data_IF_688657448784
#
_entry.id   IF_688657448784
#
_cell.length_a   1.000
_cell.length_b   1.000
_cell.length_c   1.000
_cell.angle_alpha   90.00
_cell.angle_beta   90.00
_cell.angle_gamma   90.00
#
_symmetry.space_group_name_H-M   'P 1'
#
loop_
_entity.id
_entity.type
_entity.pdbx_description
1 polymer ?
#
# COMPACT_ATOMS: atom_id res chain seq x y z
N UNK A 1 -29.20 17.45 -59.67
CA UNK A 1 -28.98 17.21 -58.08
C UNK A 1 -28.73 15.94 -58.02
N UNK A 2 -27.12 15.66 -57.61
CA UNK A 2 -26.82 14.34 -57.23
C UNK A 2 -27.02 14.39 -55.67
N UNK A 3 -27.38 13.33 -54.92
CA UNK A 3 -27.35 12.99 -53.85
C UNK A 3 -26.25 12.56 -53.37
N UNK A 4 -25.62 12.37 -52.40
CA UNK A 4 -24.34 11.77 -51.64
C UNK A 4 -25.02 11.08 -50.51
N UNK A 5 -24.58 9.77 -50.30
CA UNK A 5 -24.85 8.81 -49.56
C UNK A 5 -23.32 8.49 -48.46
N UNK A 6 -23.85 9.24 -47.54
CA UNK A 6 -22.68 9.46 -46.57
C UNK A 6 -22.74 7.71 -45.89
N UNK A 7 -21.58 6.99 -46.17
CA UNK A 7 -21.85 5.70 -45.17
C UNK A 7 -20.71 6.43 -43.79
N UNK A 8 -21.65 6.09 -42.75
CA UNK A 8 -20.85 6.14 -41.23
C UNK A 8 -20.34 4.33 -40.98
N UNK A 9 -19.04 4.11 -40.95
CA UNK A 9 -18.68 3.42 -40.40
C UNK A 9 -18.23 3.19 -38.80
N UNK A 10 -19.02 2.40 -38.51
CA UNK A 10 -18.74 2.20 -36.79
C UNK A 10 -17.66 1.89 -36.45
N UNK A 11 -16.63 2.17 -35.94
CA UNK A 11 -15.25 1.52 -35.48
C UNK A 11 -15.67 0.92 -34.08
N UNK A 12 -15.76 -0.22 -33.80
CA UNK A 12 -15.93 -1.05 -32.38
C UNK A 12 -14.27 -0.69 -31.65
N UNK A 13 -14.60 0.07 -31.08
CA UNK A 13 -13.14 0.09 -30.48
C UNK A 13 -12.75 -0.69 -29.02
N UNK A 14 -12.08 -1.91 -29.60
CA UNK A 14 -11.48 -2.88 -28.35
C UNK A 14 -11.07 -2.40 -27.01
N UNK A 15 -11.41 -1.72 -26.29
CA UNK A 15 -10.64 -1.45 -24.82
C UNK A 15 -9.92 -2.87 -24.27
N UNK A 16 -9.02 -2.63 -24.55
CA UNK A 16 -8.28 -3.85 -23.92
C UNK A 16 -8.45 -3.84 -22.65
N UNK A 17 -8.35 -4.22 -21.69
CA UNK A 17 -8.40 -4.38 -20.32
C UNK A 17 -6.99 -3.50 -20.07
N UNK A 18 -6.67 -2.87 -18.82
CA UNK A 18 -5.37 -2.56 -18.80
C UNK A 18 -4.17 -3.81 -18.05
N UNK A 19 -3.03 -4.15 -18.92
CA UNK A 19 -2.61 -5.81 -18.90
C UNK A 19 -2.51 -5.44 -17.04
N UNK A 20 -2.25 -6.52 -16.46
CA UNK A 20 -1.41 -6.25 -14.91
C UNK A 20 -0.63 -6.10 -14.98
N UNK A 21 0.04 -5.29 -14.21
CA UNK A 21 1.71 -4.63 -13.94
C UNK A 21 2.07 -5.89 -13.90
N UNK A 22 3.00 -6.47 -14.63
CA UNK A 22 3.46 -7.53 -14.30
C UNK A 22 4.48 -7.16 -12.98
N UNK A 23 4.47 -8.51 -12.11
CA UNK A 23 4.92 -8.81 -10.96
C UNK A 23 5.94 -8.32 -10.86
N UNK A 24 6.38 -7.73 -9.58
CA UNK A 24 7.86 -7.15 -9.32
C UNK A 24 8.84 -8.54 -9.41
N UNK A 25 9.76 -8.60 -9.74
CA UNK A 25 10.90 -9.19 -8.74
C UNK A 25 11.00 -9.30 -7.68
N UNK A 26 11.48 -10.35 -6.30
CA UNK A 26 11.86 -10.67 -5.10
C UNK A 26 13.00 -9.34 -4.99
N UNK A 27 13.35 -8.30 -4.00
CA UNK A 27 14.26 -7.30 -3.89
C UNK A 27 14.04 -6.41 -5.03
N UNK A 28 13.38 -6.45 -6.02
CA UNK A 28 13.73 -5.84 -7.82
C UNK A 28 13.13 -4.66 -7.80
N UNK A 29 12.86 -3.69 -8.45
CA UNK A 29 12.19 -2.79 -8.42
C UNK A 29 10.58 -2.81 -8.76
N UNK A 30 9.75 -2.39 -8.01
CA UNK A 30 8.12 -2.34 -7.16
C UNK A 30 7.98 -1.10 -8.21
N UNK A 31 6.87 -1.08 -8.51
CA UNK A 31 5.56 0.11 -8.70
C UNK A 31 4.93 0.48 -7.21
N UNK A 32 4.80 1.61 -7.07
CA UNK A 32 4.01 1.96 -5.99
C UNK A 32 2.88 1.56 -5.96
N UNK A 33 1.95 1.53 -7.05
CA UNK A 33 0.63 0.42 -6.94
C UNK A 33 0.63 -0.91 -6.73
N UNK A 34 1.94 -1.59 -7.41
CA UNK A 34 1.87 -2.86 -6.69
C UNK A 34 2.08 -2.83 -5.39
N UNK A 35 2.68 -1.83 -4.52
CA UNK A 35 3.15 -1.85 -3.04
C UNK A 35 1.83 -2.02 -2.38
N UNK A 36 1.08 -1.29 -2.99
CA UNK A 36 -0.50 -0.50 -2.02
C UNK A 36 -1.85 -2.09 -2.40
N UNK A 37 -1.03 -2.55 -3.71
CA UNK A 37 -1.65 -4.00 -4.14
C UNK A 37 -1.72 -4.59 -3.35
N UNK A 38 -0.30 -5.22 -3.03
CA UNK A 38 0.06 -6.02 -2.66
C UNK A 38 -0.32 -5.96 -0.69
N UNK A 39 0.01 -5.02 -0.32
CA UNK A 39 -0.85 -4.26 1.08
C UNK A 39 -2.43 -4.63 1.21
N UNK A 40 -3.15 -4.89 0.53
CA UNK A 40 -4.43 -4.77 0.25
C UNK A 40 -4.86 -6.10 0.08
N UNK A 41 -3.89 -6.74 -0.89
CA UNK A 41 -4.52 -8.50 -0.34
C UNK A 41 -4.14 -8.63 0.63
N UNK A 42 -3.28 -8.38 1.50
CA UNK A 42 -2.77 -8.75 2.92
C UNK A 42 -4.04 -8.54 3.74
N UNK A 43 -4.51 -7.46 3.74
CA UNK A 43 -5.73 -6.52 4.45
C UNK A 43 -7.21 -7.53 3.89
N UNK A 44 -7.97 -7.81 2.50
CA UNK A 44 -8.38 -8.11 1.92
C UNK A 44 -8.63 -9.92 2.74
N UNK A 45 -7.84 -10.61 2.59
CA UNK A 45 -7.57 -12.12 3.26
C UNK A 45 -7.62 -11.49 4.94
N UNK A 46 -7.90 -11.09 5.19
CA UNK A 46 -7.71 -10.68 6.91
C UNK A 46 -6.70 -11.56 7.46
N UNK A 47 -5.31 -11.23 7.19
CA UNK A 47 -4.25 -11.81 7.56
C UNK A 47 -3.68 -11.47 8.95
N UNK A 48 -4.24 -12.42 9.88
CA UNK A 48 -3.89 -11.93 11.74
C UNK A 48 -2.55 -11.60 12.16
N UNK A 49 -2.51 -11.44 12.95
CA UNK A 49 -1.27 -10.86 13.83
C UNK A 49 -1.01 -11.76 14.53
N UNK A 50 0.57 -12.38 14.05
CA UNK A 50 0.84 -13.30 14.87
C UNK A 50 2.58 -12.47 14.95
N UNK A 51 3.64 -12.34 15.68
CA UNK A 51 5.03 -12.77 15.55
C UNK A 51 5.65 -14.20 15.97
N UNK A 52 5.02 -15.52 15.11
CA UNK A 52 5.79 -16.72 15.27
C UNK A 52 4.95 -17.29 13.69
N UNK A 53 4.19 -16.60 13.16
CA UNK A 53 3.47 -17.27 12.24
C UNK A 53 4.02 -16.43 10.89
N UNK A 54 3.35 -17.52 9.57
CA UNK A 54 3.86 -16.36 8.49
C UNK A 54 2.48 -16.85 7.40
N UNK A 55 2.56 -16.03 6.14
CA UNK A 55 1.68 -16.09 5.68
C UNK A 55 1.81 -15.91 4.11
N UNK A 56 1.36 -16.76 2.98
CA UNK A 56 1.79 -16.40 1.87
C UNK A 56 1.64 -14.79 1.04
N UNK A 57 2.51 -14.33 0.25
CA UNK A 57 2.14 -13.63 -0.40
C UNK A 57 1.27 -12.97 -1.21
N UNK A 58 0.72 -12.07 -2.15
CA UNK A 58 -0.24 -12.06 -3.47
C UNK A 58 -0.13 -13.32 -4.39
N UNK A 59 1.15 -13.70 -4.66
CA UNK A 59 1.03 -14.61 -5.89
C UNK A 59 1.22 -16.06 -5.13
N UNK A 60 1.04 -15.72 -3.97
CA UNK A 60 1.65 -17.27 -3.54
C UNK A 60 2.91 -18.11 -3.46
N UNK A 61 3.98 -17.41 -4.07
CA UNK A 61 5.49 -17.80 -4.11
C UNK A 61 6.18 -17.76 -3.26
N UNK A 62 5.86 -16.91 -1.97
CA UNK A 62 6.32 -16.38 -0.81
C UNK A 62 5.89 -16.34 0.43
N UNK A 63 6.58 -16.92 1.90
CA UNK A 63 6.04 -16.91 3.05
C UNK A 63 6.80 -15.09 3.43
N UNK A 64 5.44 -14.33 4.34
CA UNK A 64 6.31 -13.50 5.12
C UNK A 64 5.61 -13.63 6.60
N UNK A 65 6.70 -12.83 7.56
CA UNK A 65 6.03 -13.27 8.72
C UNK A 65 5.22 -12.36 9.47
N UNK A 66 3.69 -12.23 10.00
CA UNK A 66 2.41 -11.78 10.32
C UNK A 66 2.38 -10.73 11.27
N UNK A 67 3.45 -9.61 11.13
CA UNK A 67 3.25 -8.70 12.09
C UNK A 67 3.76 -7.06 11.04
N UNK A 68 4.28 -6.33 11.95
CA UNK A 68 4.18 -5.02 11.61
C UNK A 68 5.10 -4.97 10.47
N UNK A 69 6.14 -5.35 10.48
CA UNK A 69 7.44 -5.04 9.59
C UNK A 69 7.22 -6.71 8.44
N UNK A 70 6.62 -7.58 8.78
CA UNK A 70 6.61 -8.38 7.91
C UNK A 70 5.39 -8.32 6.38
N UNK A 71 4.57 -7.35 7.38
CA UNK A 71 3.26 -6.64 6.11
C UNK A 71 4.32 -5.66 5.64
N UNK A 72 5.40 -5.00 5.97
CA UNK A 72 5.99 -3.63 4.98
C UNK A 72 6.87 -4.83 4.19
N UNK A 73 7.52 -5.96 4.57
CA UNK A 73 8.38 -6.51 3.86
C UNK A 73 7.79 -7.27 2.63
N UNK A 74 6.52 -7.67 2.63
CA UNK A 74 5.82 -8.37 2.03
C UNK A 74 5.22 -7.41 1.06
N UNK A 75 4.99 -6.27 1.36
CA UNK A 75 4.28 -4.94 0.51
C UNK A 75 5.55 -4.79 -0.09
N UNK A 76 6.65 -4.60 -0.06
CA UNK A 76 7.82 -3.85 -0.57
C UNK A 76 8.55 -5.32 -1.30
N UNK A 77 8.04 -6.53 -1.46
CA UNK A 77 8.53 -7.39 -1.95
C UNK A 77 10.08 -7.94 -1.44
N UNK A 78 10.93 -7.39 -0.65
CA UNK A 78 11.78 -7.55 0.01
C UNK A 78 12.11 -9.36 -0.01
N UNK A 79 13.71 -9.09 -0.06
CA UNK A 79 14.07 -10.91 -0.68
C UNK A 79 13.91 -11.60 0.68
N UNK A 80 14.30 -11.09 1.90
CA UNK A 80 13.96 -11.83 3.52
C UNK A 80 12.68 -11.33 3.81
N UNK A 81 11.99 -12.27 4.90
CA UNK A 81 11.14 -12.18 6.14
C UNK A 81 11.38 -11.58 6.47
N UNK A 82 12.80 -11.77 7.27
CA UNK A 82 13.15 -11.27 8.41
C UNK A 82 13.77 -9.92 9.06
N UNK A 83 12.72 -8.94 8.38
CA UNK A 83 12.85 -7.74 8.66
C UNK A 83 11.96 -7.15 9.86
N UNK A 84 12.60 -6.33 10.39
CA UNK A 84 12.15 -5.85 11.30
C UNK A 84 12.31 -3.87 11.53
N UNK A 85 11.85 -3.25 12.72
CA UNK A 85 11.74 -2.09 12.28
C UNK A 85 13.19 -1.29 12.38
N UNK A 86 13.88 -2.17 13.31
CA UNK A 86 15.55 -1.68 13.16
C UNK A 86 16.33 -1.77 11.33
N UNK A 87 16.08 -2.86 11.21
CA UNK A 87 16.42 -3.26 9.60
C UNK A 87 15.76 -2.66 8.82
N UNK A 88 14.46 -2.61 8.85
CA UNK A 88 13.87 -1.41 7.79
C UNK A 88 14.37 -0.25 7.62
N UNK A 89 14.98 0.27 8.44
CA UNK A 89 15.61 1.66 8.73
C UNK A 89 17.44 1.85 8.40
N UNK A 90 17.98 0.29 7.87
CA UNK A 90 19.09 0.74 7.52
C UNK A 90 19.15 0.98 5.72
N UNK A 91 20.27 1.77 5.71
CA UNK A 91 20.20 2.64 4.35
C UNK A 91 20.54 1.49 3.02
N UNK A 92 20.42 0.41 3.58
CA UNK A 92 20.84 -0.94 2.54
C UNK A 92 19.44 -1.00 1.84
N UNK A 93 18.53 -0.68 2.45
CA UNK A 93 17.26 -1.19 2.63
C UNK A 93 16.24 0.27 2.09
N UNK A 94 16.31 1.03 2.76
CA UNK A 94 15.56 2.39 2.75
C UNK A 94 16.58 3.28 2.69
N UNK A 95 15.75 4.40 2.02
CA UNK A 95 15.99 5.82 2.07
C UNK A 95 14.85 6.76 3.17
N UNK A 96 15.47 7.65 3.84
CA UNK A 96 14.58 8.21 4.92
C UNK A 96 14.23 9.67 4.08
N UNK A 97 12.81 9.87 4.28
CA UNK A 97 12.16 10.47 3.57
C UNK A 97 11.36 11.83 4.19
N UNK A 98 11.75 13.00 3.95
CA UNK A 98 10.88 14.42 4.60
C UNK A 98 9.23 14.05 4.68
N UNK A 99 8.36 14.36 5.82
CA UNK A 99 7.11 13.48 5.97
C UNK A 99 6.44 14.44 5.09
N UNK A 100 6.92 15.62 4.86
CA UNK A 100 6.25 16.49 3.28
C UNK A 100 6.78 15.67 2.00
N UNK A 101 7.11 14.96 2.07
CA UNK A 101 7.95 14.09 0.72
C UNK A 101 7.03 12.51 0.47
N UNK A 102 6.47 12.21 1.60
CA UNK A 102 5.90 10.47 1.97
C UNK A 102 5.50 11.07 0.46
N UNK A 103 5.45 9.77 -0.49
CA UNK A 103 4.48 9.32 -1.38
C UNK A 103 3.57 7.79 -1.02
N UNK A 104 2.66 7.45 -2.03
CA UNK A 104 2.08 6.44 -1.71
C UNK A 104 2.89 4.90 -1.61
N UNK A 105 3.24 4.28 -0.63
CA UNK A 105 3.72 3.13 -0.71
C UNK A 105 5.07 3.16 0.21
N UNK A 106 5.71 4.43 0.41
CA UNK A 106 6.45 4.77 1.85
C UNK A 106 5.79 3.97 3.32
N UNK A 107 6.81 3.87 3.95
CA UNK A 107 6.41 3.06 5.55
C UNK A 107 6.65 4.83 6.23
N UNK A 108 5.58 4.66 7.29
CA UNK A 108 5.88 5.55 8.54
C UNK A 108 6.51 4.31 9.60
N UNK A 109 7.87 4.75 10.19
CA UNK A 109 8.33 3.63 11.03
C UNK A 109 8.85 4.30 12.13
N UNK A 110 8.34 3.78 13.58
CA UNK A 110 8.80 3.70 14.98
C UNK A 110 9.43 3.11 15.26
N UNK A 111 10.75 3.43 15.32
CA UNK A 111 11.44 2.43 15.30
C UNK A 111 11.54 2.06 17.30
N UNK A 112 12.10 3.18 17.71
CA UNK A 112 11.91 2.86 19.43
C UNK A 112 10.97 2.24 20.02
N UNK A 113 9.51 2.23 19.69
CA UNK A 113 8.33 1.39 20.21
C UNK A 113 7.89 0.05 19.37
N UNK A 114 8.89 0.12 18.11
CA UNK A 114 8.74 -1.01 17.53
C UNK A 114 7.25 -1.14 16.62
N UNK A 115 6.76 -0.27 15.92
CA UNK A 115 5.82 -0.31 15.02
C UNK A 115 6.05 0.46 13.56
N UNK A 116 4.97 -0.57 12.69
CA UNK A 116 5.45 0.38 11.57
C UNK A 116 4.18 0.34 10.72
N UNK A 117 3.86 1.68 9.92
CA UNK A 117 2.91 1.05 8.61
C UNK A 117 3.14 1.89 7.51
N UNK A 118 2.20 1.68 6.79
CA UNK A 118 2.49 1.93 5.11
C UNK A 118 1.56 2.99 4.62
N UNK A 119 2.22 4.21 4.50
CA UNK A 119 1.73 5.59 4.18
C UNK A 119 0.67 5.59 3.12
N UNK A 120 -0.59 5.71 2.09
CA UNK A 120 -1.33 5.08 1.14
C UNK A 120 -1.67 6.35 0.88
N UNK A 121 -1.70 7.57 1.05
CA UNK A 121 -1.60 8.56 0.87
C UNK A 121 -2.19 9.95 1.48
N UNK A 122 -1.99 10.90 0.78
CA UNK A 122 -2.47 12.23 1.74
C UNK A 122 -4.16 12.56 1.05
N UNK A 123 -4.78 12.85 2.61
CA UNK A 123 -5.96 13.39 2.91
C UNK A 123 -5.71 14.83 2.25
N UNK A 124 -5.01 15.35 3.55
CA UNK A 124 -4.80 17.02 2.67
C UNK A 124 -3.19 17.50 3.21
N UNK A 125 -2.69 17.12 2.28
CA UNK A 125 -1.08 17.58 2.67
C UNK A 125 -0.46 18.59 3.27
N UNK A 126 -1.41 19.47 2.97
CA UNK A 126 -0.84 20.81 3.70
C UNK A 126 -1.60 21.15 5.37
N UNK A 127 -2.22 20.15 5.42
CA UNK A 127 -2.49 19.97 7.04
C UNK A 127 -1.80 18.82 7.67
N UNK A 128 -0.98 17.95 6.99
CA UNK A 128 -0.69 17.04 7.56
C UNK A 128 -1.08 15.94 7.84
N UNK A 129 -2.32 15.40 6.81
CA UNK A 129 -3.21 14.23 6.98
C UNK A 129 -3.35 13.52 6.25
N UNK A 130 -3.36 12.06 6.36
CA UNK A 130 -3.06 11.03 5.83
C UNK A 130 -3.89 9.90 5.87
N UNK A 131 -4.02 8.37 4.84
CA UNK A 131 -4.35 7.26 5.20
C UNK A 131 -3.22 6.11 5.28
N UNK A 132 -3.57 5.12 5.94
CA UNK A 132 -2.53 4.67 6.13
C UNK A 132 -3.27 2.82 5.99
N UNK A 133 -2.10 1.93 6.57
CA UNK A 133 -2.70 0.46 6.15
C UNK A 133 -1.67 -0.50 7.35
N UNK A 134 -1.89 -1.31 8.19
CA UNK A 134 -0.73 -1.54 8.86
C UNK A 134 -1.70 -3.06 9.16
N UNK A 135 -0.56 -3.93 9.75
CA UNK A 135 -0.82 -5.48 10.52
C UNK A 135 -0.32 -5.10 12.16
N UNK A 136 -1.60 -4.27 12.80
CA UNK A 136 -1.27 -3.65 13.80
C UNK A 136 -0.81 -4.43 15.21
N UNK A 137 -1.55 -5.33 15.62
CA UNK A 137 -1.20 -6.32 16.61
C UNK A 137 -2.63 -7.30 17.35
N UNK A 138 -2.39 -8.44 18.14
CA UNK A 138 -3.47 -9.17 18.15
C UNK A 138 -4.81 -8.57 18.36
N UNK A 139 -5.44 -7.75 18.87
CA UNK A 139 -6.74 -7.27 18.87
C UNK A 139 -6.97 -6.86 17.64
N UNK A 140 -6.48 -6.03 16.55
CA UNK A 140 -6.72 -5.15 15.48
C UNK A 140 -6.57 -5.88 14.00
N UNK A 141 -5.73 -6.99 14.14
CA UNK A 141 -5.22 -7.60 12.93
C UNK A 141 -4.62 -6.37 11.59
N UNK A 142 -4.78 -6.55 10.48
CA UNK A 142 -4.81 -5.82 9.36
C UNK A 142 -5.51 -4.91 9.43
N UNK A 143 -5.61 -3.98 9.82
CA UNK A 143 -5.77 -1.99 9.34
C UNK A 143 -5.80 -1.64 8.89
N UNK A 144 -6.63 -0.40 8.58
CA UNK A 144 -6.76 0.80 7.64
C UNK A 144 -7.23 1.76 9.12
N UNK A 145 -6.29 3.18 8.03
CA UNK A 145 -6.37 4.24 9.42
C UNK A 145 -6.47 5.63 8.93
N UNK A 146 -6.54 6.70 9.31
CA UNK A 146 -5.83 8.27 9.15
C UNK A 146 -5.26 8.92 10.40
N UNK A 147 -4.13 9.08 10.05
CA UNK A 147 -3.23 10.01 10.45
C UNK A 147 -3.59 10.95 10.19
N UNK A 148 -2.43 12.12 11.41
CA UNK A 148 -2.08 13.72 11.47
C UNK A 148 -0.40 13.65 11.82
N UNK A 149 -0.26 14.71 11.34
CA UNK A 149 1.75 14.42 12.30
C UNK A 149 1.10 15.56 13.09
N UNK A 150 0.60 16.38 13.30
CA UNK A 150 -0.22 17.51 14.30
C UNK A 150 -0.67 16.19 15.56
N UNK A 151 -1.02 15.04 15.26
CA UNK A 151 -1.41 14.38 16.43
C UNK A 151 -0.20 13.97 17.23
N UNK A 152 -0.80 13.88 18.68
CA UNK A 152 0.13 13.14 19.68
C UNK A 152 0.27 12.02 18.85
N UNK A 153 -0.96 11.09 18.56
CA UNK A 153 -0.23 9.73 18.43
C UNK A 153 -0.61 9.44 17.43
N UNK A 154 -0.06 8.42 16.64
CA UNK A 154 -0.48 7.81 15.11
C UNK A 154 -0.39 5.87 15.12
N UNK A 155 -1.28 5.36 15.00
CA UNK A 155 -1.71 3.75 15.17
C UNK A 155 -1.59 3.53 16.50
N UNK A 156 -0.94 4.30 17.42
CA UNK A 156 -1.49 3.80 18.89
C UNK A 156 0.24 4.13 19.37
N UNK A 157 0.99 4.47 18.54
CA UNK A 157 2.51 5.38 19.22
C UNK A 157 2.61 6.55 18.59
N UNK A 158 3.43 7.05 19.85
CA UNK A 158 3.76 9.08 19.89
C UNK A 158 4.44 8.96 18.65
N UNK A 159 3.62 10.18 17.65
CA UNK A 159 3.93 10.85 16.41
C UNK A 159 5.34 11.23 16.52
N UNK A 160 5.39 11.99 17.00
CA UNK A 160 7.14 12.64 16.97
C UNK A 160 8.12 11.20 16.92
N UNK A 161 7.64 9.93 16.94
CA UNK A 161 8.81 8.52 16.70
C UNK A 161 9.04 8.26 15.40
N UNK A 162 8.08 8.60 14.94
CA UNK A 162 7.79 8.49 12.97
C UNK A 162 8.66 8.95 12.01
N UNK A 163 9.79 7.78 11.40
CA UNK A 163 10.10 8.68 10.40
C UNK A 163 9.80 7.98 9.05
N UNK A 164 10.07 8.78 8.08
CA UNK A 164 9.41 8.16 6.87
C UNK A 164 10.42 7.32 6.21
N UNK A 165 10.11 5.97 5.53
CA UNK A 165 10.91 5.32 5.05
C UNK A 165 10.57 4.83 3.54
N UNK A 166 11.45 4.90 2.53
CA UNK A 166 11.07 4.46 1.03
C UNK A 166 12.05 3.28 0.75
N UNK A 167 11.63 2.61 0.53
CA UNK A 167 12.81 1.30 0.01
C UNK A 167 13.18 1.65 -1.58
N UNK A 168 14.76 1.45 -1.33
CA UNK A 168 15.27 1.59 -2.75
C UNK A 168 15.17 1.68 -4.29
N UNK A 169 14.24 0.55 -4.20
CA UNK A 169 13.72 0.01 -5.54
C UNK A 169 12.28 0.59 -5.26
N UNK A 170 11.67 1.26 -5.02
CA UNK A 170 10.47 1.84 -5.48
C UNK A 170 10.97 2.62 -6.56
N UNK A 171 9.47 2.58 -7.72
CA UNK A 171 9.71 3.05 -9.08
C UNK A 171 8.38 3.67 -9.02
N UNK A 172 8.38 5.15 -9.68
CA UNK A 172 6.57 6.06 -10.14
C UNK A 172 6.07 5.13 -11.21
N UNK A 173 5.08 4.27 -11.05
CA UNK A 173 4.45 3.67 -11.99
C UNK A 173 4.54 5.04 -13.23
N UNK A 174 4.64 3.56 -14.27
CA UNK A 174 4.99 4.28 -16.06
C UNK A 174 4.26 5.31 -16.39
N UNK A 175 3.36 6.01 -15.74
CA UNK A 175 2.34 7.19 -16.33
C UNK A 175 2.79 8.51 -15.76
N UNK A 176 4.06 8.44 -14.78
CA UNK A 176 4.08 9.89 -13.45
C UNK A 176 5.29 10.51 -14.52
N UNK A 177 5.08 10.46 -15.63
CA UNK A 177 5.84 11.66 -16.51
C UNK A 177 5.41 12.86 -16.45
N UNK A 178 4.33 13.44 -15.56
CA UNK A 178 3.69 15.04 -15.63
C UNK A 178 4.28 15.08 -14.06
N UNK A 179 5.29 16.61 -13.70
CA UNK A 179 5.63 16.97 -12.46
C UNK A 179 4.46 16.83 -11.09
N UNK A 180 4.79 15.91 -10.62
CA UNK A 180 4.55 16.13 -9.40
C UNK A 180 2.94 16.75 -8.64
N UNK A 181 2.08 16.83 -9.82
CA UNK A 181 0.70 17.60 -9.24
C UNK A 181 -0.22 16.81 -9.26
N UNK A 182 -0.56 15.70 -9.08
CA UNK A 182 -1.42 14.35 -9.86
C UNK A 182 -0.99 13.36 -8.53
N UNK A 183 -0.38 12.82 -7.81
CA UNK A 183 -0.61 11.96 -6.61
C UNK A 183 -1.40 12.13 -5.33
N UNK A 184 -1.94 14.05 -4.77
CA UNK A 184 -2.45 14.40 -3.94
C UNK A 184 -4.02 13.65 -4.54
N UNK A 185 -4.20 13.69 -5.40
CA UNK A 185 -5.68 13.08 -5.78
C UNK A 185 -6.11 11.27 -5.93
N UNK A 186 -4.86 10.70 -5.14
CA UNK A 186 -5.53 9.04 -5.37
C UNK A 186 -6.49 9.17 -4.47
N UNK A 187 -7.55 9.20 -4.14
CA UNK A 187 -8.55 8.33 -2.86
C UNK A 187 -8.56 6.74 -3.12
N UNK A 188 -7.35 5.79 -2.93
CA UNK A 188 -7.47 4.66 -2.76
C UNK A 188 -8.74 4.15 -1.83
N UNK A 189 -9.64 3.51 -2.40
CA UNK A 189 -10.70 3.72 -3.77
C UNK A 189 -12.02 4.44 -3.87
N UNK A 190 -12.52 4.64 -5.09
CA UNK A 190 -13.45 5.11 -4.91
C UNK A 190 -14.84 4.37 -5.30
N UNK A 191 -16.07 4.28 -4.47
CA UNK A 191 -17.06 3.60 -4.39
C UNK A 191 -17.83 2.68 -5.32
N UNK A 192 -17.25 3.05 -6.72
CA UNK A 192 -18.04 2.22 -7.77
C UNK A 192 -17.64 1.13 -8.51
N UNK A 193 -16.23 0.93 -8.37
CA UNK A 193 -15.78 -0.28 -8.24
C UNK A 193 -15.08 -1.05 -7.19
N UNK A 194 -16.07 -1.65 -6.55
CA UNK A 194 -15.83 -2.33 -5.35
C UNK A 194 -16.54 -3.96 -5.43
N UNK A 195 -16.23 -4.72 -6.04
CA UNK A 195 -17.03 -6.04 -5.39
C UNK A 195 -17.12 -6.25 -4.47
N UNK A 196 -17.01 -5.61 -3.07
CA UNK A 196 -16.93 -5.97 -2.06
C UNK A 196 -18.66 -5.05 -1.07
N UNK A 197 -19.19 -6.16 -1.25
CA UNK A 197 -19.97 -5.92 -0.31
C UNK A 197 -19.73 -6.40 0.73
N UNK A 198 -19.89 -6.16 1.92
CA UNK A 198 -19.41 -7.14 3.39
C UNK A 198 -20.61 -7.98 3.10
N UNK A 199 -20.34 -9.36 3.38
CA UNK A 199 -21.53 -10.35 3.79
C UNK A 199 -21.42 -9.97 5.27
N UNK A 200 -22.45 -9.57 6.02
CA UNK A 200 -22.41 -9.66 7.69
C UNK A 200 -22.74 -11.34 8.19
N UNK A 201 -22.72 -11.98 7.23
CA UNK A 201 -23.17 -13.30 7.95
C UNK A 201 -21.68 -13.82 8.17
N UNK A 202 -20.30 -13.68 7.72
CA UNK A 202 -19.22 -14.40 8.19
C UNK A 202 -18.56 -13.94 9.53
N UNK A 203 -19.37 -14.05 10.50
CA UNK A 203 -18.80 -13.90 12.05
C UNK A 203 -19.05 -15.05 12.32
N UNK A 204 -18.38 -16.05 12.29
CA UNK A 204 -18.62 -17.38 13.05
C UNK A 204 -18.46 -17.10 14.63
N UNK A 205 -18.86 -17.12 15.65
CA UNK A 205 -18.83 -17.26 17.19
C UNK A 205 -17.23 -17.88 17.07
N UNK A 206 -16.55 -17.45 17.94
CA UNK A 206 -15.26 -18.28 18.38
C UNK A 206 -15.53 -19.21 19.67
N UNK A 207 -15.98 -20.16 19.74
CA UNK A 207 -15.41 -21.22 20.69
C UNK A 207 -14.25 -21.37 21.64
#
# INVERSE_FOLDING_TARGET
MTIALLLFAAALGVTAAPAAEAASARGGAIARSEVLARASDWFDRGIEYDQQAVAPDADGAHDYRTDCSGMVAMAWHLPSTDFNTDSLDRRSVTDRVAREDLLPGDALDDTPDGHVVIFTGWIARSAGTFTYIQLANPRADMAKGTGSFDSPLLAGHPTANYVGLRYLHVVDDESATTPSRVLDRYPWPPARISPWHPDPRRRAPRT
#
